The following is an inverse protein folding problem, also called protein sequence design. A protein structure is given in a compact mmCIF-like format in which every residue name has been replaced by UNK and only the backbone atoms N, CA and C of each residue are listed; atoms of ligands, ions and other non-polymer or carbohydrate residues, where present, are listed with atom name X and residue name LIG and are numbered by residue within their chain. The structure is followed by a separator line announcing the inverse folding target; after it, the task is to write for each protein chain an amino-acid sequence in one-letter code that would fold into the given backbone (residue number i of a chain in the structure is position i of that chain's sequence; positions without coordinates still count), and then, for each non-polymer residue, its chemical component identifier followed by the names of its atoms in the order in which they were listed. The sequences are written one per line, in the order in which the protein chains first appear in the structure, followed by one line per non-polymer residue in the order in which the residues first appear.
data_IF_113976514103
#
_entry.id   IF_113976514103
#
_cell.length_a   1.000
_cell.length_b   1.000
_cell.length_c   1.000
_cell.angle_alpha   90.00
_cell.angle_beta   90.00
_cell.angle_gamma   90.00
#
_symmetry.space_group_name_H-M   'P 1'
#
loop_
_entity.id
_entity.type
_entity.pdbx_description
1 polymer ?
#
# COMPACT_ATOMS: atom_id res chain seq x y z
N UNK A 1 16.13 25.77 64.64
CA UNK A 1 15.97 24.31 64.69
C UNK A 1 14.80 23.55 63.96
N UNK A 2 13.14 23.78 64.63
CA UNK A 2 12.20 22.92 64.14
C UNK A 2 11.50 23.77 62.92
N UNK A 3 11.75 24.38 62.39
CA UNK A 3 11.23 25.02 60.73
C UNK A 3 12.30 24.54 59.82
N UNK A 4 13.60 24.73 60.23
CA UNK A 4 13.93 23.91 58.92
C UNK A 4 13.49 21.98 58.73
N UNK A 5 13.45 21.12 59.49
CA UNK A 5 13.20 20.41 59.79
C UNK A 5 12.07 20.08 59.01
N UNK A 6 10.76 20.77 59.34
CA UNK A 6 9.47 20.88 58.50
C UNK A 6 9.83 21.02 57.36
N UNK A 7 10.03 22.25 56.57
CA UNK A 7 10.66 22.56 55.69
C UNK A 7 11.55 21.24 54.38
N UNK A 8 12.21 20.81 55.00
CA UNK A 8 12.93 19.37 54.73
C UNK A 8 12.24 18.41 54.46
N UNK A 9 11.19 17.98 55.32
CA UNK A 9 10.31 17.40 55.42
C UNK A 9 9.26 17.18 54.13
N UNK A 10 8.72 18.72 53.88
CA UNK A 10 8.30 19.39 52.76
C UNK A 10 8.46 18.83 52.06
N UNK A 11 9.64 19.22 51.22
CA UNK A 11 10.22 19.07 50.07
C UNK A 11 10.86 17.89 49.83
N UNK A 12 11.21 17.27 50.57
CA UNK A 12 11.48 15.71 50.42
C UNK A 12 10.29 14.61 50.17
N UNK A 13 8.56 15.61 50.66
CA UNK A 13 7.32 14.92 50.13
C UNK A 13 7.18 15.46 48.96
N UNK A 14 7.20 16.80 48.37
CA UNK A 14 7.39 16.83 47.11
C UNK A 14 7.97 16.37 45.95
N UNK A 15 9.17 16.15 46.68
CA UNK A 15 10.08 15.25 45.54
C UNK A 15 9.58 14.07 45.32
N UNK A 16 9.25 13.35 46.54
CA UNK A 16 8.64 12.10 46.82
C UNK A 16 7.28 12.21 45.58
N UNK A 17 6.33 12.64 45.85
CA UNK A 17 5.07 13.31 44.98
C UNK A 17 5.43 13.03 43.47
N UNK A 18 6.66 13.99 43.09
CA UNK A 18 7.38 14.09 41.91
C UNK A 18 7.83 13.17 40.87
N UNK A 19 8.60 12.43 41.74
CA UNK A 19 8.92 11.36 41.31
C UNK A 19 7.55 10.02 41.08
N UNK A 20 6.17 9.79 42.34
CA UNK A 20 5.27 9.35 41.63
C UNK A 20 4.34 9.47 40.79
N UNK A 21 3.94 10.88 40.57
CA UNK A 21 3.24 11.50 39.75
C UNK A 21 4.40 11.30 38.01
N UNK A 22 5.44 11.21 37.75
CA UNK A 22 6.74 11.27 36.98
C UNK A 22 6.31 10.41 36.25
N UNK A 23 5.98 9.03 36.64
CA UNK A 23 5.69 8.09 36.06
C UNK A 23 4.70 7.66 35.22
N UNK A 24 3.51 8.77 35.49
CA UNK A 24 2.18 8.92 34.65
C UNK A 24 2.23 9.71 33.59
N UNK A 25 3.11 10.42 33.50
CA UNK A 25 3.96 11.36 32.32
C UNK A 25 4.65 10.61 31.50
N UNK A 26 5.28 9.57 31.82
CA UNK A 26 6.11 8.94 30.79
C UNK A 26 5.32 8.06 30.41
N UNK A 27 4.43 8.37 29.50
CA UNK A 27 3.86 7.67 27.99
C UNK A 27 4.41 6.66 27.39
N UNK A 28 5.60 6.07 27.84
CA UNK A 28 6.65 5.54 27.17
C UNK A 28 6.54 3.93 27.01
N UNK A 29 5.33 3.18 27.25
CA UNK A 29 5.51 1.58 26.41
C UNK A 29 3.72 1.27 26.31
N UNK A 30 2.67 1.65 26.49
CA UNK A 30 1.61 1.20 25.79
C UNK A 30 0.49 2.23 24.93
N UNK A 31 0.46 3.04 24.87
CA UNK A 31 0.20 4.25 24.22
C UNK A 31 0.65 4.30 22.54
N UNK A 32 1.35 4.00 21.55
CA UNK A 32 1.96 4.14 20.29
C UNK A 32 -0.04 3.46 19.69
N UNK A 33 -0.84 4.16 19.73
CA UNK A 33 -2.38 3.86 18.77
C UNK A 33 -1.16 4.26 17.31
N UNK A 34 -0.63 4.97 16.80
CA UNK A 34 -0.37 4.96 15.70
C UNK A 34 1.22 4.27 15.19
N UNK A 35 2.24 3.60 15.88
CA UNK A 35 2.72 2.05 15.67
C UNK A 35 1.46 1.18 15.37
N UNK A 36 0.25 1.08 15.72
CA UNK A 36 -0.98 0.20 16.20
C UNK A 36 -1.63 0.18 14.57
N UNK A 37 -1.64 0.90 14.23
CA UNK A 37 -2.30 1.75 12.94
C UNK A 37 -1.29 1.31 11.99
N UNK A 38 -0.48 1.69 11.77
CA UNK A 38 1.37 1.33 10.68
C UNK A 38 1.05 0.08 10.57
N UNK A 39 1.43 -0.76 11.69
CA UNK A 39 1.57 -2.20 11.98
C UNK A 39 -0.17 -2.71 10.90
N UNK A 40 -0.99 -2.43 11.30
CA UNK A 40 -2.73 -2.65 10.67
C UNK A 40 -2.63 -2.34 8.76
N UNK A 41 -2.27 -1.29 9.01
CA UNK A 41 -2.32 -0.68 7.06
C UNK A 41 -1.47 -1.25 6.36
N UNK A 42 0.22 -1.91 7.21
CA UNK A 42 1.32 -2.21 6.38
C UNK A 42 0.34 -3.61 5.66
N UNK A 43 -0.11 -4.54 7.05
CA UNK A 43 -0.64 -5.68 6.81
C UNK A 43 -1.63 -5.37 6.05
N UNK A 44 -2.81 -4.84 5.76
CA UNK A 44 -3.54 -4.60 4.59
C UNK A 44 -3.35 -3.89 3.40
N UNK A 45 -2.11 -3.15 3.40
CA UNK A 45 -1.76 -3.01 2.01
C UNK A 45 -1.07 -4.19 1.47
N UNK A 46 -0.04 -5.12 2.24
CA UNK A 46 0.14 -6.08 1.66
C UNK A 46 -0.69 -6.74 1.24
N UNK A 47 -2.01 -7.30 1.92
CA UNK A 47 -2.92 -8.37 0.68
C UNK A 47 -3.77 -7.49 -0.38
N UNK A 48 -4.20 -6.60 -0.08
CA UNK A 48 -4.21 -5.31 -1.11
C UNK A 48 -3.27 -5.91 -2.53
N UNK A 49 -2.07 -5.53 -2.21
CA UNK A 49 -0.96 -5.95 -3.31
C UNK A 49 -1.28 -7.19 -3.52
N UNK A 50 -0.65 -8.29 -3.21
CA UNK A 50 -1.08 -9.43 -2.97
C UNK A 50 -2.60 -9.88 -3.95
N UNK A 51 -3.46 -9.17 -3.37
CA UNK A 51 -4.67 -9.97 -4.54
C UNK A 51 -4.74 -8.66 -5.57
N UNK A 52 -4.38 -8.19 -5.92
CA UNK A 52 -4.19 -7.06 -6.82
C UNK A 52 -3.19 -7.29 -7.64
N UNK A 53 -1.81 -7.84 -7.54
CA UNK A 53 -1.17 -8.68 -8.22
C UNK A 53 -1.39 -10.11 -8.84
N UNK A 54 -2.10 -10.77 -7.70
CA UNK A 54 -2.81 -12.48 -8.35
C UNK A 54 -3.63 -12.77 -8.53
N UNK A 55 -4.84 -11.82 -8.74
CA UNK A 55 -6.15 -11.56 -9.34
C UNK A 55 -6.61 -10.59 -10.09
N UNK A 56 -6.30 -9.23 -9.83
CA UNK A 56 -7.03 -8.31 -10.51
C UNK A 56 -5.95 -8.32 -11.80
N UNK A 57 -4.71 -8.17 -11.85
CA UNK A 57 -3.69 -7.78 -13.11
C UNK A 57 -3.94 -9.22 -13.89
N UNK A 58 -3.90 -10.12 -13.52
CA UNK A 58 -4.23 -11.72 -14.33
C UNK A 58 -5.73 -11.78 -14.78
N UNK A 59 -6.27 -11.24 -14.62
CA UNK A 59 -7.88 -10.69 -14.67
C UNK A 59 -8.26 -10.03 -16.11
N UNK A 60 -7.39 -8.94 -15.80
CA UNK A 60 -6.97 -7.94 -16.96
C UNK A 60 -6.21 -8.80 -18.14
N UNK A 61 -5.17 -9.46 -17.87
CA UNK A 61 -4.66 -9.70 -18.90
C UNK A 61 -5.34 -10.86 -20.03
N UNK A 62 -5.65 -11.74 -19.18
CA UNK A 62 -6.82 -12.60 -19.82
C UNK A 62 -7.48 -12.34 -20.69
N UNK A 63 -8.64 -10.72 -20.09
CA UNK A 63 -9.03 -10.38 -21.24
C UNK A 63 -8.62 -10.02 -22.28
N UNK A 64 -7.38 -8.57 -21.99
CA UNK A 64 -7.02 -8.43 -23.07
C UNK A 64 -6.04 -9.26 -24.06
N UNK A 65 -5.43 -10.15 -23.61
CA UNK A 65 -5.06 -11.22 -24.83
C UNK A 65 -6.42 -11.83 -25.50
N UNK A 66 -7.51 -12.32 -24.98
CA UNK A 66 -8.29 -12.80 -25.99
C UNK A 66 -9.04 -11.74 -26.57
N UNK A 67 -9.04 -10.76 -27.01
CA UNK A 67 -9.15 -9.64 -27.36
C UNK A 67 -8.85 -9.37 -28.48
N UNK A 68 -7.10 -9.37 -27.77
CA UNK A 68 -6.11 -9.20 -28.72
C UNK A 68 -6.16 -10.41 -30.05
N UNK A 69 -5.85 -11.48 -29.77
CA UNK A 69 -6.15 -12.73 -30.30
C UNK A 69 -7.41 -12.63 -31.54
N UNK A 70 -8.43 -12.28 -31.29
CA UNK A 70 -9.98 -12.05 -31.59
C UNK A 70 -9.59 -11.04 -32.41
N UNK A 71 -9.09 -9.95 -32.24
CA UNK A 71 -8.82 -9.31 -33.21
C UNK A 71 -8.06 -9.44 -34.33
N UNK A 72 -7.03 -9.73 -33.55
CA UNK A 72 -5.60 -10.06 -34.60
C UNK A 72 -6.40 -11.31 -35.78
N UNK A 73 -7.02 -12.49 -35.35
CA UNK A 73 -7.74 -13.18 -35.76
C UNK A 73 -8.77 -12.88 -37.22
N UNK A 74 -9.83 -11.62 -36.66
CA UNK A 74 -10.48 -10.83 -37.30
C UNK A 74 -9.72 -10.43 -38.17
N UNK A 75 -9.06 -9.07 -38.19
CA UNK A 75 -7.80 -8.24 -39.04
C UNK A 75 -7.16 -9.16 -39.93
N UNK A 76 -7.18 -10.34 -39.99
CA UNK A 76 -6.81 -11.38 -40.89
C UNK A 76 -7.17 -11.86 -41.54
N UNK A 77 -8.69 -12.62 -41.04
CA UNK A 77 -9.74 -12.79 -42.64
C UNK A 77 -10.27 -11.85 -42.84
N UNK A 78 -9.71 -10.19 -42.54
CA UNK A 78 -10.21 -8.70 -43.07
C UNK A 78 -9.01 -8.78 -44.33
N UNK A 79 -8.26 -8.79 -44.32
CA UNK A 79 -7.10 -8.80 -44.86
C UNK A 79 -7.19 -10.09 -46.17
N UNK A 80 -7.37 -11.42 -46.19
CA UNK A 80 -8.42 -12.05 -47.17
C UNK A 80 -9.06 -11.83 -47.94
N UNK A 81 -9.94 -11.10 -47.76
CA UNK A 81 -10.90 -10.54 -48.31
C UNK A 81 -11.19 -9.57 -48.89
N UNK A 82 -10.15 -8.29 -48.31
CA UNK A 82 -10.56 -6.79 -48.42
C UNK A 82 -8.99 -6.52 -49.43
N UNK A 83 -7.54 -7.06 -49.29
CA UNK A 83 -6.22 -7.23 -49.42
C UNK A 83 -6.15 -5.87 -48.19
N UNK A 84 -6.58 -4.90 -47.43
CA UNK A 84 -6.03 -4.37 -45.93
C UNK A 84 -5.97 -4.86 -45.36
N UNK A 85 -5.36 -4.54 -44.54
CA UNK A 85 -4.75 -5.30 -42.74
C UNK A 85 -4.95 -3.84 -42.04
N UNK A 86 -5.84 -3.78 -41.19
CA UNK A 86 -5.95 -2.98 -40.29
C UNK A 86 -5.17 -3.29 -38.51
N UNK A 87 -3.63 -2.69 -38.86
CA UNK A 87 -2.86 -2.89 -37.95
C UNK A 87 -3.53 -1.99 -36.73
N UNK A 88 -4.67 -1.29 -36.52
CA UNK A 88 -4.71 -0.35 -35.69
C UNK A 88 -5.24 -0.44 -34.53
N UNK A 89 -6.32 -1.50 -34.32
CA UNK A 89 -6.98 -2.55 -33.39
C UNK A 89 -5.66 -3.85 -32.77
N UNK A 90 -5.26 -4.65 -33.37
CA UNK A 90 -4.54 -5.37 -32.70
C UNK A 90 -3.11 -4.52 -32.42
N UNK A 91 -2.46 -3.57 -32.81
CA UNK A 91 -1.50 -2.68 -32.10
C UNK A 91 -1.90 -2.19 -30.77
N UNK A 92 -2.94 -1.34 -30.94
CA UNK A 92 -3.30 -0.79 -29.38
C UNK A 92 -3.56 -1.89 -28.67
N UNK A 93 -4.48 -3.20 -29.11
CA UNK A 93 -4.44 -3.84 -27.71
C UNK A 93 -3.55 -4.38 -27.03
N UNK A 94 -2.26 -4.81 -28.11
CA UNK A 94 -1.12 -5.29 -27.47
C UNK A 94 -0.54 -4.38 -27.03
N UNK A 95 -0.32 -3.18 -27.11
CA UNK A 95 0.20 -2.25 -26.35
C UNK A 95 -0.53 -1.95 -24.94
N UNK A 96 -1.81 -2.33 -25.35
CA UNK A 96 -2.07 -2.13 -23.55
C UNK A 96 -2.04 -3.47 -22.78
N UNK A 97 -1.95 -4.71 -23.75
CA UNK A 97 -1.63 -6.27 -22.52
C UNK A 97 0.22 -5.52 -22.21
N UNK A 98 0.88 -5.19 -22.98
CA UNK A 98 2.40 -5.37 -22.54
C UNK A 98 2.45 -4.32 -21.70
N UNK A 99 1.32 -3.25 -21.59
CA UNK A 99 1.65 -2.42 -20.05
C UNK A 99 0.91 -3.04 -18.94
N UNK A 100 -0.16 -3.51 -19.04
CA UNK A 100 -0.91 -4.38 -17.98
C UNK A 100 0.29 -5.49 -17.34
N UNK A 101 0.81 -6.26 -17.99
CA UNK A 101 1.75 -7.26 -17.71
C UNK A 101 3.35 -6.56 -16.88
N UNK A 102 3.54 -5.24 -17.29
CA UNK A 102 4.36 -5.05 -16.69
C UNK A 102 3.76 -3.57 -15.60
N UNK A 103 2.79 -3.69 -15.48
CA UNK A 103 2.27 -2.29 -14.13
C UNK A 103 2.49 -2.82 -12.67
N UNK A 104 2.12 -4.53 -12.58
CA UNK A 104 2.67 -4.62 -11.01
C UNK A 104 4.19 -4.53 -10.73
N UNK A 105 4.70 -4.17 -11.72
CA UNK A 105 6.86 -3.93 -11.11
C UNK A 105 6.90 -2.20 -11.07
N UNK A 106 5.92 -1.84 -11.40
CA UNK A 106 6.47 0.38 -11.07
C UNK A 106 4.79 0.88 -10.48
N UNK A 107 3.78 0.28 -10.18
CA UNK A 107 2.47 1.07 -9.39
C UNK A 107 2.57 1.36 -8.46
N UNK A 108 3.44 -0.29 -7.47
CA UNK A 108 3.55 -0.02 -5.97
C UNK A 108 4.30 0.93 -5.36
N UNK A 109 5.77 0.69 -6.38
CA UNK A 109 6.97 2.24 -6.37
C UNK A 109 6.18 3.34 -6.20
N UNK A 110 5.18 3.71 -7.35
CA UNK A 110 4.67 4.99 -7.02
C UNK A 110 3.45 5.50 -6.42
N UNK A 111 3.07 4.42 -5.90
CA UNK A 111 2.17 4.72 -4.30
C UNK A 111 2.55 4.29 -3.55
N UNK A 112 4.04 4.44 -3.29
CA UNK A 112 4.71 4.44 -2.06
C UNK A 112 4.49 2.88 -1.26
N UNK A 113 4.38 1.86 -1.68
CA UNK A 113 4.22 0.78 -1.27
C UNK A 113 5.33 -0.83 -1.31
#
# INVERSE_FOLDING_TARGET
MKAYKKIALVFCLVVLLTLLFSMTAFAAGSGDVAGAIESTWTDASSQIKTVVNKVVFPAIDLILAVFFFAKLGMAYFDYRKHGQFEWAGPAILFACLVFTLTAPTYIWTILGM
#
